data_IF_339062193242
#
_entry.id   IF_339062193242
#
_cell.length_a   1.000
_cell.length_b   1.000
_cell.length_c   1.000
_cell.angle_alpha   90.00
_cell.angle_beta   90.00
_cell.angle_gamma   90.00
#
_symmetry.space_group_name_H-M   'P 1'
#
loop_
_entity.id
_entity.type
_entity.pdbx_description
1 polymer ?
#
# COMPACT_ATOMS: atom_id res chain seq x y z
N UNK A 1 -3.90 -14.80 -28.18
CA UNK A 1 -4.64 -14.30 -28.30
C UNK A 1 -5.37 -13.88 -27.15
N UNK A 2 -5.23 -12.64 -26.50
CA UNK A 2 -5.19 -12.46 -24.97
C UNK A 2 -6.53 -11.78 -24.74
N UNK A 3 -7.37 -12.19 -23.84
CA UNK A 3 -8.61 -11.76 -23.18
C UNK A 3 -8.59 -11.35 -21.99
N UNK A 4 -8.10 -10.51 -22.00
CA UNK A 4 -8.47 -9.41 -20.53
C UNK A 4 -8.34 -7.87 -21.13
N UNK A 5 -9.55 -7.88 -21.96
CA UNK A 5 -9.87 -6.25 -22.10
C UNK A 5 -11.55 -6.38 -21.70
N UNK A 6 -11.79 -6.21 -20.61
CA UNK A 6 -13.36 -5.71 -20.67
C UNK A 6 -12.91 -5.50 -18.98
N UNK A 7 -13.53 -4.60 -18.47
CA UNK A 7 -14.05 -3.94 -17.57
C UNK A 7 -13.31 -3.18 -16.71
N UNK A 8 -12.21 -2.10 -16.31
CA UNK A 8 -11.73 -1.22 -15.89
C UNK A 8 -13.60 0.10 -16.02
N UNK A 9 -14.01 0.33 -14.90
CA UNK A 9 -14.45 1.12 -14.81
C UNK A 9 -14.06 2.27 -14.44
N UNK A 10 -14.15 3.13 -15.07
CA UNK A 10 -13.76 4.30 -15.30
C UNK A 10 -13.86 5.53 -13.87
N UNK A 11 -12.49 4.77 -12.97
CA UNK A 11 -12.62 6.37 -11.23
C UNK A 11 -12.91 7.28 -11.88
N UNK A 12 -13.86 8.08 -12.08
CA UNK A 12 -13.80 9.45 -12.08
C UNK A 12 -13.32 9.90 -10.75
N UNK A 13 -12.30 10.90 -11.11
CA UNK A 13 -11.79 11.30 -9.92
C UNK A 13 -12.28 12.63 -9.41
N UNK A 14 -13.18 12.25 -8.60
CA UNK A 14 -14.37 13.36 -7.39
C UNK A 14 -13.22 13.95 -7.15
N UNK A 15 -12.83 15.42 -7.73
CA UNK A 15 -11.95 16.08 -6.47
C UNK A 15 -13.29 16.62 -5.55
N UNK A 16 -13.62 16.01 -4.71
CA UNK A 16 -13.99 16.61 -3.50
C UNK A 16 -13.26 17.93 -2.84
N UNK A 17 -14.03 18.65 -3.32
CA UNK A 17 -13.16 20.21 -2.85
C UNK A 17 -14.30 20.77 -2.00
N UNK A 18 -14.47 20.45 -0.35
CA UNK A 18 -15.08 20.61 0.87
C UNK A 18 -14.49 22.29 0.78
N UNK A 19 -15.66 22.56 0.54
CA UNK A 19 -15.85 24.03 0.55
C UNK A 19 -16.43 24.35 2.15
N UNK A 20 -15.96 24.09 3.17
CA UNK A 20 -16.58 24.61 4.73
C UNK A 20 -16.36 26.41 4.69
N UNK A 21 -18.17 26.31 4.07
CA UNK A 21 -19.01 27.80 4.60
C UNK A 21 -19.36 27.80 5.82
N UNK A 22 -18.75 28.42 6.76
CA UNK A 22 -19.38 28.61 7.63
C UNK A 22 -19.95 30.17 7.97
N UNK A 23 -21.44 29.83 7.85
CA UNK A 23 -22.54 30.54 8.19
C UNK A 23 -23.13 30.26 9.39
N UNK A 24 -23.13 31.71 10.06
CA UNK A 24 -23.97 31.51 11.15
C UNK A 24 -24.47 30.80 12.41
N UNK A 25 -24.94 31.36 14.03
CA UNK A 25 -25.57 30.66 15.13
C UNK A 25 -27.35 30.96 14.34
N UNK A 26 -27.44 29.74 14.13
CA UNK A 26 -29.22 29.91 13.74
C UNK A 26 -30.06 28.84 14.45
N UNK A 27 -30.60 29.31 15.51
CA UNK A 27 -31.78 28.64 16.11
C UNK A 27 -32.58 27.22 15.22
N UNK A 28 -32.35 26.34 15.59
CA UNK A 28 -33.84 25.33 14.86
C UNK A 28 -33.15 23.89 15.00
N UNK A 29 -33.78 22.90 15.81
CA UNK A 29 -33.00 21.68 15.77
C UNK A 29 -33.06 20.65 14.78
N UNK A 30 -31.77 20.00 14.96
CA UNK A 30 -31.20 18.92 13.69
C UNK A 30 -30.64 18.21 14.32
N UNK A 31 -31.39 17.16 14.32
CA UNK A 31 -31.07 15.34 14.86
C UNK A 31 -30.27 14.43 13.43
N UNK A 32 -29.86 15.03 12.30
CA UNK A 32 -30.05 14.49 11.32
C UNK A 32 -28.71 15.18 10.57
N UNK A 33 -28.10 15.58 11.07
CA UNK A 33 -26.90 16.61 10.02
C UNK A 33 -25.75 15.84 10.29
N UNK A 34 -25.85 15.43 12.29
CA UNK A 34 -24.42 14.28 12.42
C UNK A 34 -24.71 13.50 12.13
N UNK A 35 -26.03 12.35 11.74
CA UNK A 35 -25.81 11.29 11.23
C UNK A 35 -25.25 11.25 10.06
N UNK A 36 -25.79 12.58 9.07
CA UNK A 36 -25.39 12.06 7.79
C UNK A 36 -24.00 12.19 7.96
N UNK A 37 -23.12 13.29 8.16
CA UNK A 37 -21.86 13.83 8.14
C UNK A 37 -20.76 12.19 8.83
N UNK A 38 -21.59 12.08 10.03
CA UNK A 38 -20.76 10.81 10.45
C UNK A 38 -20.52 9.15 9.25
N UNK A 39 -21.94 8.85 8.77
CA UNK A 39 -22.29 8.34 7.86
C UNK A 39 -21.42 8.77 6.11
N UNK A 40 -21.11 9.69 6.00
CA UNK A 40 -20.49 10.20 4.83
C UNK A 40 -18.60 10.12 5.41
N UNK A 41 -18.06 9.90 6.74
CA UNK A 41 -16.82 10.19 6.71
C UNK A 41 -16.40 8.51 7.08
N UNK A 42 -17.45 7.66 7.38
CA UNK A 42 -17.34 5.94 7.26
C UNK A 42 -17.00 5.59 5.80
N UNK A 43 -18.00 5.65 4.90
CA UNK A 43 -17.69 5.84 3.90
C UNK A 43 -16.95 5.74 2.96
N UNK A 44 -16.06 7.01 3.44
CA UNK A 44 -15.00 7.61 2.93
C UNK A 44 -13.58 6.91 3.47
N UNK A 45 -13.99 6.61 4.67
CA UNK A 45 -12.64 5.88 5.31
C UNK A 45 -13.17 4.07 4.99
N UNK A 46 -14.24 3.35 4.76
CA UNK A 46 -14.33 2.19 3.46
C UNK A 46 -13.46 2.38 2.55
N UNK A 47 -13.85 2.74 1.90
CA UNK A 47 -13.39 3.42 0.14
C UNK A 47 -11.87 3.41 0.35
N UNK A 48 -11.49 4.39 1.02
CA UNK A 48 -9.99 4.35 0.93
C UNK A 48 -9.41 2.85 1.79
N UNK A 49 -9.74 2.26 2.61
CA UNK A 49 -9.27 1.16 3.06
C UNK A 49 -9.08 -0.07 2.26
N UNK A 50 -10.47 0.11 1.19
CA UNK A 50 -11.02 -0.83 0.03
C UNK A 50 -9.78 -0.71 -1.17
N UNK A 51 -9.31 0.79 -1.43
CA UNK A 51 -8.18 1.08 -2.53
C UNK A 51 -7.15 0.65 -1.86
N UNK A 52 -6.39 0.75 -0.74
CA UNK A 52 -4.92 0.42 -0.11
C UNK A 52 -5.41 -1.06 -0.38
N UNK A 53 -5.84 -1.78 0.22
CA UNK A 53 -6.25 -3.38 0.13
C UNK A 53 -6.35 -3.27 -0.95
N UNK A 54 -6.72 -3.28 -2.23
CA UNK A 54 -6.71 -3.49 -3.75
C UNK A 54 -4.93 -3.68 -4.25
N UNK A 55 -4.42 -2.22 -3.76
CA UNK A 55 -3.08 -2.15 -4.21
C UNK A 55 -2.00 -2.62 -3.49
N UNK A 56 -1.94 -3.17 -2.06
CA UNK A 56 -0.97 -3.64 -1.18
C UNK A 56 -1.50 -5.35 -1.77
N UNK A 57 -2.35 -5.53 -1.45
CA UNK A 57 -2.93 -7.31 -1.36
C UNK A 57 -2.13 -8.45 -2.50
N UNK A 58 -2.12 -8.05 -3.45
CA UNK A 58 -1.30 -8.61 -4.59
C UNK A 58 0.65 -8.93 -4.21
N UNK A 59 0.81 -8.06 -3.63
CA UNK A 59 2.52 -7.76 -3.18
C UNK A 59 2.46 -8.47 -1.46
N UNK A 60 1.61 -8.12 -0.62
CA UNK A 60 1.79 -8.40 0.82
C UNK A 60 2.24 -10.32 0.69
N UNK A 61 1.23 -11.03 -0.28
CA UNK A 61 1.76 -12.40 -0.15
C UNK A 61 3.00 -12.96 -0.65
N UNK A 62 2.83 -12.08 -1.58
CA UNK A 62 4.51 -12.52 -2.79
C UNK A 62 5.89 -12.42 -1.86
N UNK A 63 5.38 -10.91 -0.67
CA UNK A 63 6.62 -10.17 0.20
C UNK A 63 6.97 -11.92 0.79
N UNK A 64 6.43 -12.04 1.62
CA UNK A 64 6.73 -13.39 2.57
C UNK A 64 7.47 -14.36 1.56
N UNK A 65 7.13 -14.89 0.80
CA UNK A 65 7.43 -16.39 0.30
C UNK A 65 8.36 -16.00 -0.66
N UNK A 66 8.79 -14.18 -1.24
CA UNK A 66 10.02 -13.94 -1.96
C UNK A 66 11.13 -14.06 -0.48
N UNK A 67 10.77 -13.44 0.27
CA UNK A 67 11.57 -13.50 1.47
C UNK A 67 12.09 -15.01 2.22
N UNK A 68 11.21 -16.34 2.49
CA UNK A 68 11.24 -17.23 2.39
C UNK A 68 12.34 -18.08 1.32
N UNK A 69 11.89 -17.76 -0.16
CA UNK A 69 12.64 -18.35 -1.14
C UNK A 69 14.06 -17.76 -1.09
N UNK A 70 14.36 -16.61 -1.00
CA UNK A 70 16.11 -15.86 -1.12
C UNK A 70 16.56 -17.09 -0.11
N UNK A 71 15.91 -17.08 1.33
CA UNK A 71 16.59 -17.62 2.79
C UNK A 71 16.81 -19.00 2.45
N UNK A 72 15.91 -19.80 1.14
CA UNK A 72 16.20 -21.26 1.09
C UNK A 72 16.59 -21.87 -0.46
N UNK A 73 17.22 -20.79 -0.78
CA UNK A 73 17.57 -20.80 -1.96
C UNK A 73 19.17 -21.24 -2.23
N UNK A 74 19.17 -22.63 -2.62
CA UNK A 74 20.61 -23.23 -2.34
C UNK A 74 21.22 -22.55 -4.13
N UNK A 75 20.92 -22.38 -5.15
CA UNK A 75 21.39 -21.93 -6.24
C UNK A 75 20.61 -20.34 -6.06
N UNK A 76 21.50 -19.13 -6.60
CA UNK A 76 20.94 -17.61 -7.11
C UNK A 76 20.52 -17.64 -7.92
N UNK A 77 20.84 -18.67 -9.21
CA UNK A 77 20.25 -18.30 -10.51
C UNK A 77 18.74 -18.75 -10.14
N UNK A 78 18.42 -19.31 -9.19
CA UNK A 78 17.09 -19.97 -9.26
C UNK A 78 16.06 -18.51 -8.51
N UNK A 79 16.60 -17.51 -8.29
CA UNK A 79 16.28 -16.33 -8.04
C UNK A 79 15.89 -15.47 -8.71
N UNK A 80 16.47 -15.23 -9.82
CA UNK A 80 16.20 -13.88 -10.59
C UNK A 80 15.01 -13.97 -11.10
N UNK A 81 14.44 -14.80 -11.40
CA UNK A 81 12.97 -14.72 -12.10
C UNK A 81 11.86 -14.39 -10.85
N UNK A 82 12.02 -14.51 -9.30
CA UNK A 82 11.28 -14.46 -8.36
C UNK A 82 11.47 -12.88 -8.04
N UNK A 83 12.76 -12.42 -7.85
CA UNK A 83 13.14 -11.05 -7.45
C UNK A 83 12.73 -9.67 -8.43
N UNK A 84 12.66 -10.50 -10.14
CA UNK A 84 12.38 -9.33 -11.11
C UNK A 84 10.21 -9.24 -10.93
N UNK A 85 9.97 -10.09 -10.58
CA UNK A 85 8.41 -10.27 -10.43
C UNK A 85 8.06 -9.59 -9.02
N UNK A 86 8.36 -9.79 -8.27
CA UNK A 86 8.69 -8.82 -7.12
C UNK A 86 8.82 -7.35 -7.30
N UNK A 87 9.75 -7.03 -8.02
CA UNK A 87 10.15 -5.77 -8.35
C UNK A 87 8.81 -5.03 -8.86
N UNK A 88 8.62 -5.62 -10.00
CA UNK A 88 7.38 -4.65 -10.34
C UNK A 88 6.33 -5.04 -10.17
N UNK A 89 5.77 -6.03 -9.17
CA UNK A 89 4.65 -6.06 -8.31
C UNK A 89 4.70 -4.72 -6.85
N UNK A 90 6.03 -4.45 -6.42
CA UNK A 90 6.11 -3.56 -5.35
C UNK A 90 6.09 -1.74 -6.29
N UNK A 91 6.46 -2.07 -7.30
CA UNK A 91 6.46 -0.72 -8.22
C UNK A 91 5.16 -0.22 -8.73
N UNK A 92 4.34 -1.10 -8.81
CA UNK A 92 2.92 -1.59 -9.29
C UNK A 92 2.09 -0.62 -7.75
N UNK A 93 2.17 -1.67 -6.68
CA UNK A 93 1.78 -1.21 -5.12
C UNK A 93 1.98 0.07 -5.10
N UNK A 94 3.21 0.94 -5.11
CA UNK A 94 3.73 2.09 -4.91
C UNK A 94 2.47 3.15 -6.04
N UNK A 95 2.70 2.82 -7.23
CA UNK A 95 2.12 3.78 -8.19
C UNK A 95 0.44 4.15 -7.40
N UNK A 96 -0.18 2.65 -7.35
CA UNK A 96 -1.75 2.55 -7.23
C UNK A 96 -1.78 3.61 -5.90
N UNK A 97 -0.66 3.39 -4.65
CA UNK A 97 -0.99 3.96 -3.41
C UNK A 97 -0.95 5.52 -4.13
N UNK A 98 -0.14 5.88 -4.08
CA UNK A 98 0.52 7.30 -4.43
C UNK A 98 -0.56 8.56 -5.41
N UNK A 99 -1.43 6.84 -6.22
CA UNK A 99 -3.12 7.98 -6.72
C UNK A 99 -3.78 7.42 -5.90
N UNK A 100 -3.71 6.82 -4.47
CA UNK A 100 -4.96 6.79 -3.80
C UNK A 100 -4.77 8.30 -2.63
N UNK A 101 -6.07 8.93 -2.90
CA UNK A 101 -6.23 10.54 -1.50
C UNK A 101 -6.31 10.04 -0.49
N UNK A 102 -6.18 9.93 0.49
CA UNK A 102 -6.01 9.53 1.96
C UNK A 102 -6.69 10.62 2.66
N UNK A 103 -7.44 10.41 3.26
CA UNK A 103 -8.31 11.27 4.55
C UNK A 103 -7.16 11.87 5.28
N UNK A 104 -7.33 12.78 6.10
CA UNK A 104 -6.76 14.23 6.47
C UNK A 104 -5.80 13.46 7.28
N UNK A 105 -6.57 12.42 8.26
CA UNK A 105 -5.89 12.20 9.31
C UNK A 105 -5.06 10.70 9.36
N UNK A 106 -4.97 9.90 8.79
CA UNK A 106 -4.19 9.08 7.41
C UNK A 106 -3.35 9.51 6.71
N UNK A 107 -3.04 10.92 6.16
CA UNK A 107 -2.35 11.14 5.42
C UNK A 107 -1.09 10.89 5.79
N UNK A 108 -0.38 11.14 6.90
CA UNK A 108 0.97 10.46 6.93
C UNK A 108 1.27 9.17 7.12
N UNK A 109 0.51 8.32 7.88
CA UNK A 109 0.96 6.96 7.71
C UNK A 109 0.70 6.36 6.36
N UNK A 110 -0.05 6.98 5.71
CA UNK A 110 -0.08 7.07 3.98
C UNK A 110 1.28 7.11 3.28
N UNK A 111 1.63 7.84 3.61
CA UNK A 111 2.75 8.83 2.69
C UNK A 111 4.07 7.51 3.72
N UNK A 112 3.87 7.06 4.93
CA UNK A 112 4.81 5.97 5.44
C UNK A 112 4.51 4.85 4.66
N UNK A 113 3.56 4.83 4.46
CA UNK A 113 2.86 3.36 3.43
C UNK A 113 3.89 3.17 2.07
N UNK A 114 3.28 4.11 1.22
CA UNK A 114 4.32 4.73 -0.09
C UNK A 114 5.78 4.63 0.09
N UNK A 115 6.65 5.44 1.29
CA UNK A 115 7.78 5.59 1.69
C UNK A 115 8.21 3.61 2.19
N UNK A 116 7.49 3.09 2.44
CA UNK A 116 7.96 1.11 2.82
C UNK A 116 7.78 0.68 1.86
N UNK A 117 6.87 0.72 0.61
CA UNK A 117 6.45 0.04 -0.32
C UNK A 117 7.81 0.58 -1.13
N UNK A 118 8.29 1.67 -1.39
CA UNK A 118 9.61 2.47 -2.58
C UNK A 118 10.49 1.18 -1.82
N UNK A 119 11.43 1.71 -0.42
CA UNK A 119 12.11 0.87 0.37
C UNK A 119 12.21 -0.54 0.02
N UNK A 120 11.16 -1.27 0.20
CA UNK A 120 11.13 -2.53 -0.35
C UNK A 120 11.16 -3.01 -1.70
N UNK A 121 10.97 -1.76 -2.84
CA UNK A 121 11.38 -2.49 -3.96
C UNK A 121 12.61 -1.79 -4.68
N UNK A 122 13.04 -1.11 -4.02
CA UNK A 122 14.59 -0.57 -4.37
C UNK A 122 15.95 -1.86 -3.59
N UNK A 123 14.94 -2.40 -2.23
CA UNK A 123 15.98 -3.35 -1.93
C UNK A 123 15.98 -4.33 -2.69
N UNK A 124 14.45 -5.23 -3.43
CA UNK A 124 14.31 -6.01 -4.81
C UNK A 124 15.36 -5.66 -5.26
N UNK A 125 15.27 -4.60 -5.78
CA UNK A 125 16.24 -4.35 -7.16
C UNK A 125 17.58 -4.47 -6.97
N UNK A 126 18.16 -4.24 -5.62
CA UNK A 126 19.47 -4.56 -5.42
C UNK A 126 19.86 -6.34 -5.46
N UNK A 127 18.57 -6.42 -4.85
CA UNK A 127 18.77 -7.86 -4.47
C UNK A 127 19.37 -8.26 -6.08
N UNK A 128 18.12 -8.32 -7.14
CA UNK A 128 18.47 -8.73 -8.48
C UNK A 128 19.60 -8.45 -9.25
N UNK A 129 20.57 -7.51 -8.74
CA UNK A 129 22.14 -6.91 -8.98
C UNK A 129 22.77 -7.74 -8.36
N UNK A 130 22.43 -8.30 -7.17
CA UNK A 130 23.35 -9.21 -6.13
C UNK A 130 23.54 -10.41 -7.26
N UNK A 131 21.88 -11.18 -7.28
CA UNK A 131 21.39 -12.46 -7.65
C UNK A 131 22.05 -12.35 -9.15
N UNK A 132 22.63 -11.39 -9.87
CA UNK A 132 23.29 -11.92 -11.46
C UNK A 132 25.03 -11.59 -11.24
N UNK A 133 25.39 -10.95 -10.21
CA UNK A 133 27.14 -10.80 -9.81
C UNK A 133 27.25 -12.61 -8.93
N UNK A 134 26.46 -12.93 -8.60
CA UNK A 134 26.57 -14.77 -7.49
C UNK A 134 26.96 -13.63 -6.44
N UNK A 135 26.72 -12.69 -5.57
CA UNK A 135 26.87 -12.04 -4.84
C UNK A 135 25.70 -12.77 -3.51
N UNK A 136 26.49 -13.29 -2.64
CA UNK A 136 25.48 -13.60 -1.19
C UNK A 136 25.25 -12.38 -0.33
N UNK A 137 26.18 -11.64 -0.12
CA UNK A 137 26.34 -10.49 0.78
C UNK A 137 24.89 -9.60 0.51
N UNK A 138 24.75 -9.19 -0.78
CA UNK A 138 23.42 -8.48 -1.26
C UNK A 138 21.83 -9.25 -0.67
N UNK A 139 21.95 -10.58 -1.13
CA UNK A 139 20.76 -11.51 -0.76
C UNK A 139 20.68 -11.36 0.62
N UNK A 140 21.56 -11.44 1.40
CA UNK A 140 21.44 -11.14 2.70
C UNK A 140 20.94 -9.70 3.34
N UNK A 141 21.42 -9.10 2.86
CA UNK A 141 20.92 -7.55 2.77
C UNK A 141 19.21 -7.51 2.32
N UNK A 142 19.35 -7.75 1.14
CA UNK A 142 17.67 -8.30 1.08
C UNK A 142 16.95 -9.10 2.34
N UNK A 143 17.22 -9.88 2.43
CA UNK A 143 16.85 -10.31 3.88
C UNK A 143 15.96 -9.89 5.15
N UNK A 144 17.49 -8.97 5.32
CA UNK A 144 17.29 -8.03 6.38
C UNK A 144 15.95 -6.63 5.88
N UNK A 145 16.43 -6.25 4.97
CA UNK A 145 15.16 -5.37 4.17
C UNK A 145 13.81 -6.27 4.41
N UNK A 146 13.49 -7.13 3.79
CA UNK A 146 12.70 -7.98 4.11
C UNK A 146 12.14 -7.58 5.84
N UNK A 147 12.66 -8.08 6.79
CA UNK A 147 12.14 -8.50 7.99
C UNK A 147 11.99 -6.58 8.30
N UNK A 148 12.63 -5.81 7.84
CA UNK A 148 12.77 -4.66 8.19
C UNK A 148 10.95 -3.82 7.91
N UNK A 149 11.12 -4.35 6.54
CA UNK A 149 9.29 -3.99 5.75
C UNK A 149 8.33 -5.06 6.12
N UNK A 150 8.48 -6.09 7.04
CA UNK A 150 7.74 -6.88 7.74
C UNK A 150 7.21 -6.08 8.87
N UNK A 151 8.04 -5.44 9.84
CA UNK A 151 8.25 -5.47 11.22
C UNK A 151 7.67 -3.96 11.19
N UNK A 152 8.22 -2.79 10.10
CA UNK A 152 7.35 -1.44 9.74
C UNK A 152 5.64 -1.87 8.87
N UNK A 153 5.41 -2.93 8.08
CA UNK A 153 4.39 -3.02 7.84
C UNK A 153 3.27 -3.19 8.30
N UNK A 154 3.74 -4.21 9.83
CA UNK A 154 3.06 -4.37 10.79
C UNK A 154 2.57 -3.41 11.80
N UNK A 155 4.03 -1.81 12.21
CA UNK A 155 3.47 -0.73 13.23
C UNK A 155 2.98 -0.48 12.64
N UNK A 156 2.80 -0.19 10.87
CA UNK A 156 1.76 1.11 10.56
C UNK A 156 0.14 0.48 10.25
N UNK A 157 0.36 -0.87 10.32
CA UNK A 157 -1.26 -1.71 10.63
C UNK A 157 -1.78 -1.49 11.58
N UNK A 158 -0.87 -1.76 12.70
CA UNK A 158 -1.52 -0.77 14.18
C UNK A 158 -1.60 0.48 14.20
N UNK A 159 -1.20 1.38 13.65
CA UNK A 159 -1.23 2.68 13.59
C UNK A 159 -2.78 3.14 12.90
N UNK A 160 -2.81 2.41 11.93
CA UNK A 160 -4.16 2.49 11.02
C UNK A 160 -4.93 1.93 11.73
N UNK A 161 -5.21 1.19 12.57
CA UNK A 161 -6.34 0.48 13.24
C UNK A 161 -6.33 1.50 14.78
N UNK A 162 -5.48 2.25 15.16
CA UNK A 162 -5.60 2.80 16.21
C UNK A 162 -6.48 4.08 15.68
N UNK A 163 -6.68 4.79 14.37
CA UNK A 163 -7.24 5.69 13.90
C UNK A 163 -8.49 4.84 13.49
N UNK A 164 -9.16 3.73 13.37
CA UNK A 164 -10.28 2.91 13.28
C UNK A 164 -10.07 2.59 11.66
N UNK A 165 -9.10 2.22 10.92
CA UNK A 165 -8.60 1.69 9.77
C UNK A 165 -8.47 0.37 9.89
N UNK A 166 -9.26 -0.36 9.25
CA UNK A 166 -8.83 -1.87 9.64
C UNK A 166 -8.20 -2.48 7.99
N UNK A 167 -7.14 -3.05 8.11
CA UNK A 167 -6.58 -3.48 6.70
C UNK A 167 -6.32 -5.35 6.83
#
# INVERSE_FOLDING_TARGET
MTWYEANRPARVAATAAVVLLIAAPGCGGDDGETDAAALEADRVQEAYVDDVRAAIGPVASQSQQLIAQVRQARSIGDLSRPLDEAEEGYRTAMRELEEIAPPADAAELHERLVETQRQIADATKEAERAAAEDDRDGLDEFSEAGDRYARRSRALSERFSELGYEF
#
